data_IF_808940474678
#
_entry.id   IF_808940474678
#
_cell.length_a   1.000
_cell.length_b   1.000
_cell.length_c   1.000
_cell.angle_alpha   90.00
_cell.angle_beta   90.00
_cell.angle_gamma   90.00
#
_symmetry.space_group_name_H-M   'P 1'
#
loop_
_entity.id
_entity.type
_entity.pdbx_description
1 polymer ?
#
# COMPACT_ATOMS: atom_id res chain seq x y z
N UNK A 1 -29.23 16.13 -5.44
CA UNK A 1 -29.13 15.51 -3.92
C UNK A 1 -28.95 13.97 -4.83
N UNK A 2 -28.06 13.13 -4.57
CA UNK A 2 -26.89 13.46 -4.46
C UNK A 2 -25.50 13.39 -5.25
N UNK A 3 -24.49 14.14 -5.47
CA UNK A 3 -23.38 13.42 -6.34
C UNK A 3 -22.56 12.08 -5.96
N UNK A 4 -22.49 11.46 -6.75
CA UNK A 4 -21.61 10.03 -6.68
C UNK A 4 -20.83 10.34 -6.22
N UNK A 5 -20.27 9.92 -5.33
CA UNK A 5 -18.62 9.97 -5.21
C UNK A 5 -18.04 8.87 -6.10
N UNK A 6 -16.78 9.25 -7.21
CA UNK A 6 -16.20 8.30 -7.34
C UNK A 6 -16.01 7.70 -6.63
N UNK A 7 -15.75 6.41 -5.84
CA UNK A 7 -14.77 5.68 -5.10
C UNK A 7 -13.25 5.43 -5.42
N UNK A 8 -12.62 6.18 -4.89
CA UNK A 8 -11.51 6.18 -4.81
C UNK A 8 -10.71 5.21 -4.66
N UNK A 9 -10.50 3.95 -5.38
CA UNK A 9 -9.59 3.03 -5.30
C UNK A 9 -8.53 3.56 -5.50
N UNK A 10 -7.71 2.49 -4.11
CA UNK A 10 -5.80 3.21 -4.27
C UNK A 10 -5.49 2.18 -5.36
N UNK A 11 -4.07 2.48 -5.93
CA UNK A 11 -3.63 1.97 -6.90
C UNK A 11 -3.43 0.08 -6.46
N UNK A 12 -3.15 0.18 -5.51
CA UNK A 12 -2.60 -1.50 -4.55
C UNK A 12 -3.92 -2.02 -3.89
N UNK A 13 -4.88 -1.41 -4.00
CA UNK A 13 -5.93 -1.50 -3.00
C UNK A 13 -6.24 -3.22 -2.97
N UNK A 14 -6.10 -3.80 -1.33
CA UNK A 14 -6.44 -5.22 -2.01
C UNK A 14 -4.90 -6.24 -1.83
N UNK A 15 -3.39 -5.85 -2.09
CA UNK A 15 -2.52 -6.20 -2.04
C UNK A 15 -2.48 -6.23 -0.82
N UNK A 16 -1.92 -7.66 -0.28
CA UNK A 16 -0.38 -7.88 0.47
C UNK A 16 0.66 -8.07 -0.01
N UNK A 17 1.53 -7.57 0.77
CA UNK A 17 2.80 -7.41 0.72
C UNK A 17 3.72 -8.01 2.11
N UNK A 18 4.55 -8.86 1.83
CA UNK A 18 5.79 -9.18 3.02
C UNK A 18 6.90 -8.50 2.32
N UNK A 19 7.52 -7.87 3.65
CA UNK A 19 8.55 -7.23 3.24
C UNK A 19 9.78 -7.70 3.70
N UNK A 20 10.60 -8.59 3.53
CA UNK A 20 11.97 -8.97 3.73
C UNK A 20 12.86 -8.51 3.41
N UNK A 21 13.09 -7.01 3.43
CA UNK A 21 14.06 -6.41 2.55
C UNK A 21 14.74 -5.53 4.43
N UNK A 22 16.08 -5.29 3.94
CA UNK A 22 16.81 -4.58 5.01
C UNK A 22 16.54 -2.81 4.98
N UNK A 23 17.20 -2.34 5.35
CA UNK A 23 17.14 -1.17 5.92
C UNK A 23 17.27 -0.27 4.14
N UNK A 24 18.02 -0.69 3.40
CA UNK A 24 18.10 -0.45 1.68
C UNK A 24 16.70 -0.59 1.34
N UNK A 25 15.98 -1.33 1.55
CA UNK A 25 14.56 -1.93 1.18
C UNK A 25 13.37 -0.41 1.48
N UNK A 26 13.23 -0.50 2.77
CA UNK A 26 12.56 0.31 3.58
C UNK A 26 11.35 1.52 2.77
N UNK A 27 12.00 1.95 2.05
CA UNK A 27 11.22 3.02 0.94
C UNK A 27 10.42 2.26 0.07
N UNK A 28 11.08 1.31 -0.32
CA UNK A 28 9.95 0.33 -1.15
C UNK A 28 8.15 0.02 -0.31
N UNK A 29 8.81 -0.33 0.59
CA UNK A 29 7.31 -1.09 1.37
C UNK A 29 6.76 0.10 2.08
N UNK A 30 7.48 1.80 2.57
CA UNK A 30 6.43 2.67 2.43
C UNK A 30 5.96 3.21 1.25
N UNK A 31 6.09 3.17 0.25
CA UNK A 31 5.76 3.51 -1.30
C UNK A 31 4.54 3.00 -1.23
N UNK A 32 4.80 1.43 -1.16
CA UNK A 32 3.35 -0.04 -1.50
C UNK A 32 2.34 0.48 -0.51
N UNK A 33 2.70 1.14 0.97
CA UNK A 33 1.68 1.04 1.72
C UNK A 33 1.04 2.32 1.50
N UNK A 34 1.65 3.69 1.03
CA UNK A 34 1.03 4.77 0.60
C UNK A 34 0.10 4.87 -0.72
N UNK A 35 0.38 3.63 -1.92
CA UNK A 35 -0.83 3.21 -2.47
C UNK A 35 -1.37 2.33 -2.29
N UNK A 36 -1.84 2.15 -1.12
CA UNK A 36 -2.95 1.33 -0.70
C UNK A 36 -2.59 -0.56 -0.38
N UNK A 37 -1.39 -0.95 -0.71
CA UNK A 37 -1.17 -1.92 -0.09
C UNK A 37 -1.32 -2.20 1.18
N UNK A 38 -1.42 -3.79 1.38
CA UNK A 38 -1.19 -3.85 3.29
C UNK A 38 0.26 -4.31 3.55
N UNK A 39 0.96 -3.85 3.95
CA UNK A 39 2.73 -3.95 3.69
C UNK A 39 3.16 -5.03 5.34
N UNK A 40 3.21 -5.53 5.57
CA UNK A 40 4.10 -6.64 7.09
C UNK A 40 5.12 -6.78 6.70
N UNK A 41 6.13 -6.03 7.27
CA UNK A 41 7.58 -5.97 7.93
C UNK A 41 7.83 -7.21 8.45
N UNK A 42 8.91 -8.04 8.06
CA UNK A 42 9.18 -9.81 8.81
C UNK A 42 11.10 -8.96 9.22
N UNK A 43 11.12 -9.04 10.78
CA UNK A 43 12.33 -8.93 10.86
C UNK A 43 13.32 -10.26 10.99
#
# INVERSE_FOLDING_TARGET
MARGRCAVTSALDGVRVVELASDHGAFAGRLLAGLGADVVLVE
#
